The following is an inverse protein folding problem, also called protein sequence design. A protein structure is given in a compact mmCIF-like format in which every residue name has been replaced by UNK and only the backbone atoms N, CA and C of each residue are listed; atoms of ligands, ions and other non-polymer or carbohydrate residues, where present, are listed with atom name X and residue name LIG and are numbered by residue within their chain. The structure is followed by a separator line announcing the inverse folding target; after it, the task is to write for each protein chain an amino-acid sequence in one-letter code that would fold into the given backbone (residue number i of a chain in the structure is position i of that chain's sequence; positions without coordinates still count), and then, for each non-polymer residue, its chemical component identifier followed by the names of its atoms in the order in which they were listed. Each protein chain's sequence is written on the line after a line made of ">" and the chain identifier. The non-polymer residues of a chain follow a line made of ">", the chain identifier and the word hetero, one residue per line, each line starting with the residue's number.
data_IF_378854123000
#
_entry.id   IF_378854123000
#
_cell.length_a   1.000
_cell.length_b   1.000
_cell.length_c   1.000
_cell.angle_alpha   90.00
_cell.angle_beta   90.00
_cell.angle_gamma   90.00
#
_symmetry.space_group_name_H-M   'P 1'
#
loop_
_entity.id
_entity.type
_entity.pdbx_description
1 polymer ?
#
# COMPACT_ATOMS: atom_id res chain seq x y z
N UNK A 1 17.60 -7.78 4.94
CA UNK A 1 17.25 -8.06 3.33
C UNK A 1 16.01 -7.13 3.44
N UNK A 2 16.33 -6.10 2.16
CA UNK A 2 15.31 -5.22 2.27
C UNK A 2 14.48 -6.38 1.06
N UNK A 3 12.93 -5.68 1.40
CA UNK A 3 11.85 -6.09 0.74
C UNK A 3 12.16 -5.54 -0.92
N UNK A 4 11.56 -6.28 -1.76
CA UNK A 4 11.48 -6.48 -2.88
C UNK A 4 10.07 -5.96 -2.99
N UNK A 5 9.74 -4.70 -3.86
CA UNK A 5 8.42 -4.34 -4.55
C UNK A 5 8.28 -4.02 -5.63
N UNK A 6 7.02 -4.47 -6.21
CA UNK A 6 6.39 -4.68 -7.48
C UNK A 6 5.95 -3.07 -8.05
N UNK A 7 6.13 -2.29 -7.07
CA UNK A 7 5.92 -0.94 -7.48
C UNK A 7 6.63 0.07 -6.40
N UNK A 8 6.63 1.23 -6.79
CA UNK A 8 7.61 2.54 -6.57
C UNK A 8 6.60 3.13 -5.28
N UNK A 9 7.08 3.93 -4.84
CA UNK A 9 6.17 5.31 -4.24
C UNK A 9 5.92 6.11 -5.08
N UNK A 10 6.74 6.19 -6.13
CA UNK A 10 6.76 7.48 -6.89
C UNK A 10 5.52 7.31 -7.64
N UNK A 11 5.68 5.51 -8.15
CA UNK A 11 4.29 4.98 -9.17
C UNK A 11 3.07 5.52 -8.64
N UNK A 12 3.06 5.00 -7.20
CA UNK A 12 1.66 5.07 -6.46
C UNK A 12 1.35 6.50 -6.42
N UNK A 13 2.25 8.09 -6.44
CA UNK A 13 1.78 9.27 -5.83
C UNK A 13 1.48 9.12 -7.57
N UNK A 14 2.04 8.98 -8.77
CA UNK A 14 1.89 9.60 -10.02
C UNK A 14 0.38 8.95 -10.32
N UNK A 15 -0.02 7.47 -9.89
CA UNK A 15 -1.40 7.10 -10.24
C UNK A 15 -2.55 7.02 -8.95
N UNK A 16 -2.24 7.57 -8.14
CA UNK A 16 -3.27 7.71 -6.96
C UNK A 16 -3.70 9.34 -6.49
N UNK A 17 -4.14 9.88 -5.73
CA UNK A 17 -4.43 11.32 -4.91
C UNK A 17 -3.55 11.25 -3.67
N UNK A 18 -2.34 10.74 -3.30
CA UNK A 18 -1.10 10.76 -2.52
C UNK A 18 -0.52 11.78 -2.97
N UNK A 19 -0.78 12.42 -1.49
CA UNK A 19 0.44 13.53 -1.93
C UNK A 19 2.03 13.82 -2.15
N UNK A 20 2.43 14.22 -3.06
CA UNK A 20 4.02 14.13 -3.18
C UNK A 20 4.98 14.08 -1.83
N UNK A 21 4.73 14.93 -1.21
CA UNK A 21 5.27 15.29 0.13
C UNK A 21 5.23 14.42 0.96
N UNK A 22 4.20 13.61 0.70
CA UNK A 22 3.94 11.97 1.60
C UNK A 22 5.34 11.52 1.85
N UNK A 23 5.46 10.74 3.27
CA UNK A 23 6.74 9.62 3.95
C UNK A 23 6.95 8.86 2.57
N UNK A 24 7.56 8.92 1.97
CA UNK A 24 7.99 7.32 1.50
C UNK A 24 8.47 6.32 2.18
N UNK A 25 9.03 6.28 3.29
CA UNK A 25 9.29 5.00 4.45
C UNK A 25 8.43 4.76 4.89
N UNK A 26 7.07 5.01 5.14
CA UNK A 26 5.76 4.54 5.68
C UNK A 26 5.04 4.27 4.58
N UNK A 27 4.80 4.71 3.41
CA UNK A 27 4.11 3.99 1.75
C UNK A 27 5.05 2.89 2.00
N UNK A 28 6.48 2.67 1.58
CA UNK A 28 6.52 1.24 1.54
C UNK A 28 6.30 0.27 2.73
N UNK A 29 6.06 0.38 3.66
CA UNK A 29 5.50 -0.57 4.76
C UNK A 29 4.16 -0.97 4.03
N UNK A 30 3.47 -0.12 4.33
CA UNK A 30 2.02 -0.12 3.43
C UNK A 30 2.07 -0.87 1.85
N UNK A 31 3.53 -0.78 1.14
CA UNK A 31 3.34 -1.61 -0.43
C UNK A 31 3.55 -3.26 0.10
N UNK A 32 4.53 -3.04 1.30
CA UNK A 32 4.48 -4.47 1.53
C UNK A 32 3.62 -5.41 2.27
N UNK A 33 3.00 -4.64 2.40
CA UNK A 33 1.41 -5.29 3.30
C UNK A 33 0.58 -5.48 2.02
N UNK A 34 0.41 -4.39 1.30
CA UNK A 34 -0.59 -4.39 0.32
C UNK A 34 -0.01 -6.08 -0.59
N UNK A 35 1.19 -6.24 -0.92
CA UNK A 35 1.74 -7.33 -1.50
C UNK A 35 1.00 -8.32 -0.97
N UNK A 36 1.54 -8.45 0.53
CA UNK A 36 1.24 -9.67 0.96
C UNK A 36 -0.14 -10.49 1.35
N UNK A 37 -0.74 -9.19 1.49
CA UNK A 37 -2.34 -9.14 2.35
C UNK A 37 -2.87 -9.62 0.53
N UNK A 38 -2.70 -8.93 -0.54
CA UNK A 38 -4.00 -9.03 -1.21
C UNK A 38 -3.08 -9.78 -2.37
N UNK A 39 -2.25 -9.27 -2.64
CA UNK A 39 -1.51 -9.88 -4.27
C UNK A 39 -0.89 -11.33 -4.11
N UNK A 40 -0.23 -11.50 -3.16
CA UNK A 40 -0.10 -12.86 -2.51
C UNK A 40 -1.32 -13.86 -2.53
N UNK A 41 -2.07 -13.34 -1.43
CA UNK A 41 -3.18 -14.31 -1.91
C UNK A 41 -4.43 -14.37 -3.21
N UNK A 42 -4.11 -13.12 -4.02
CA UNK A 42 -4.90 -13.21 -5.63
C UNK A 42 -4.07 -14.01 -6.23
N UNK A 43 -3.24 -14.41 -6.14
CA UNK A 43 -1.74 -15.31 -7.60
C UNK A 43 -1.65 -16.29 -6.99
N UNK A 44 -1.49 -16.63 -5.68
CA UNK A 44 -0.51 -17.48 -5.39
C UNK A 44 0.89 -17.01 -4.89
N UNK A 45 1.23 -17.57 -3.47
CA UNK A 45 2.91 -17.66 -3.39
C UNK A 45 4.00 -18.56 -4.49
N UNK A 46 3.81 -19.04 -4.85
CA UNK A 46 4.39 -20.15 -6.07
C UNK A 46 4.34 -18.47 -7.10
N UNK A 47 3.21 -18.41 -7.65
CA UNK A 47 3.31 -17.35 -8.84
C UNK A 47 4.13 -15.71 -8.05
N UNK A 48 3.53 -15.41 -7.20
CA UNK A 48 4.18 -14.48 -6.53
C UNK A 48 6.03 -14.04 -6.21
N UNK A 49 6.39 -15.32 -6.32
CA UNK A 49 8.08 -15.55 -5.95
C UNK A 49 8.66 -15.59 -6.74
N UNK A 50 7.96 -16.59 -8.21
CA UNK A 50 8.43 -16.50 -9.17
C UNK A 50 8.67 -15.09 -10.11
N UNK A 51 7.10 -14.19 -9.68
CA UNK A 51 7.02 -12.72 -10.47
C UNK A 51 7.91 -11.64 -9.69
N UNK A 52 8.82 -11.66 -8.66
CA UNK A 52 9.73 -11.71 -7.63
C UNK A 52 10.92 -11.86 -8.31
N UNK A 53 10.83 -12.77 -8.46
CA UNK A 53 12.27 -13.67 -9.06
C UNK A 53 12.64 -12.53 -10.25
N UNK A 54 11.56 -13.03 -11.48
CA UNK A 54 11.79 -12.71 -12.58
C UNK A 54 12.23 -10.87 -12.44
N UNK A 55 11.76 -9.54 -11.68
CA UNK A 55 11.42 -8.44 -11.12
C UNK A 55 12.76 -8.13 -10.85
N UNK A 56 13.13 -9.08 -9.73
CA UNK A 56 14.85 -9.03 -9.27
C UNK A 56 15.96 -9.06 -10.41
N UNK A 57 15.49 -9.42 -11.19
CA UNK A 57 16.65 -10.19 -12.37
C UNK A 57 16.67 -9.09 -13.69
N UNK A 58 15.20 -8.26 -13.71
CA UNK A 58 15.07 -7.26 -14.70
C UNK A 58 14.75 -8.20 -15.90
N UNK A 59 14.22 -9.16 -16.01
CA UNK A 59 13.68 -10.19 -17.20
C UNK A 59 12.30 -10.83 -17.20
N UNK A 60 11.52 -9.74 -16.90
CA UNK A 60 9.81 -9.91 -16.87
C UNK A 60 9.52 -10.69 -18.23
N UNK A 61 9.00 -11.87 -18.07
CA UNK A 61 8.30 -12.72 -19.76
C UNK A 61 7.08 -11.38 -20.49
N UNK A 62 6.81 -11.35 -21.25
CA UNK A 62 5.89 -10.67 -22.11
C UNK A 62 4.29 -10.42 -21.20
N UNK A 63 4.57 -11.99 -20.60
CA UNK A 63 2.77 -11.74 -19.36
C UNK A 63 3.00 -11.49 -18.40
N UNK A 64 3.98 -11.48 -17.44
CA UNK A 64 4.41 -11.21 -16.73
C UNK A 64 4.44 -9.14 -16.58
N UNK A 65 5.02 -9.10 -17.58
CA UNK A 65 4.48 -7.31 -18.03
C UNK A 65 3.43 -7.10 -17.86
N UNK A 66 2.56 -7.90 -19.01
CA UNK A 66 0.97 -7.69 -18.93
C UNK A 66 0.51 -7.60 -17.69
N UNK A 67 0.72 -8.76 -16.86
CA UNK A 67 0.23 -8.77 -15.12
C UNK A 67 0.77 -7.69 -14.40
N UNK A 68 1.69 -7.10 -14.60
CA UNK A 68 2.63 -6.19 -13.79
C UNK A 68 1.65 -4.45 -14.14
N UNK A 69 1.67 -4.20 -15.33
CA UNK A 69 1.35 -2.96 -15.87
C UNK A 69 0.36 -3.01 -16.74
N UNK A 70 -0.53 -3.81 -17.12
CA UNK A 70 -1.84 -4.02 -17.57
C UNK A 70 -1.30 -4.56 -19.21
N UNK A 71 -2.74 -4.15 -20.15
CA UNK A 71 -2.94 -4.36 -21.29
C UNK A 71 -3.31 -3.44 -21.95
N UNK A 72 -3.48 -1.74 -21.41
CA UNK A 72 -3.95 -0.74 -21.58
C UNK A 72 -4.97 -0.98 -21.95
N UNK A 73 -6.34 -2.03 -21.80
CA UNK A 73 -7.76 -1.91 -22.55
C UNK A 73 -8.43 -2.89 -21.54
N UNK A 74 -8.48 -4.04 -20.98
CA UNK A 74 -9.27 -4.73 -19.78
C UNK A 74 -8.85 -5.12 -18.63
N UNK A 75 -7.42 -4.93 -18.55
CA UNK A 75 -7.02 -5.17 -17.56
C UNK A 75 -5.57 -4.13 -16.83
N UNK A 76 -6.23 -3.29 -16.17
CA UNK A 76 -5.34 -2.32 -15.46
C UNK A 76 -4.14 -2.64 -15.04
N UNK A 77 -3.55 -3.89 -14.95
CA UNK A 77 -2.24 -4.44 -14.29
C UNK A 77 -2.44 -4.66 -12.94
N UNK A 78 -1.90 -5.22 -12.18
CA UNK A 78 -1.16 -5.75 -10.26
C UNK A 78 -0.61 -4.06 -10.16
N UNK A 79 -0.30 -3.47 -10.80
CA UNK A 79 0.47 -2.00 -10.24
C UNK A 79 -0.36 -0.61 -9.73
N UNK A 80 -1.30 -1.09 -10.91
CA UNK A 80 -2.64 -0.29 -10.21
C UNK A 80 -3.79 -0.75 -8.93
N UNK A 81 -3.68 -1.56 -9.16
CA UNK A 81 -4.06 -2.58 -8.26
C UNK A 81 -3.46 -2.20 -7.10
N UNK A 82 -2.45 -2.67 -6.67
CA UNK A 82 -1.26 -2.34 -5.38
C UNK A 82 -1.64 -0.60 -5.05
N UNK A 83 -1.38 0.83 -6.24
CA UNK A 83 -1.37 1.86 -5.84
C UNK A 83 -2.95 2.46 -5.36
N UNK A 84 -4.14 1.50 -5.53
CA UNK A 84 -5.12 2.21 -5.06
C UNK A 84 -5.29 1.03 -3.57
N UNK A 85 -4.72 -0.09 -3.64
CA UNK A 85 -4.51 -0.54 -2.09
C UNK A 85 -3.68 0.23 -0.89
N UNK A 86 -2.63 0.27 -1.51
CA UNK A 86 -1.73 0.98 -0.47
C UNK A 86 -1.78 2.18 -0.23
N UNK A 87 -3.17 3.17 -0.98
CA UNK A 87 -3.43 4.39 -0.40
C UNK A 87 -4.38 4.21 0.32
N UNK A 88 -5.40 2.87 0.34
CA UNK A 88 -6.50 2.62 1.17
C UNK A 88 -5.62 2.12 2.56
N UNK A 89 -4.95 1.50 2.68
CA UNK A 89 -3.85 1.13 3.98
C UNK A 89 -3.18 2.21 4.70
N UNK A 90 -2.93 3.33 3.81
CA UNK A 90 -2.19 4.76 4.39
C UNK A 90 -3.43 5.40 4.39
N UNK A 91 -4.18 5.37 4.29
CA UNK A 91 -5.46 6.20 4.72
C UNK A 91 -5.20 6.41 6.17
N UNK A 92 -5.81 5.90 7.02
CA UNK A 92 -5.69 6.03 8.68
C UNK A 92 -4.58 6.57 9.48
N UNK A 93 -3.03 6.26 8.54
CA UNK A 93 -1.64 6.87 8.90
C UNK A 93 -1.75 7.90 8.54
N UNK A 94 -2.52 9.04 7.29
CA UNK A 94 -2.38 10.10 7.14
C UNK A 94 -3.25 10.80 8.25
N UNK A 95 -4.56 10.41 8.99
CA UNK A 95 -5.38 10.88 9.29
C UNK A 95 -4.95 10.84 10.86
N UNK A 96 -4.20 9.81 11.62
CA UNK A 96 -4.17 9.43 13.11
C UNK A 96 -2.49 8.98 12.52
N UNK A 97 -1.62 9.86 13.92
CA UNK A 97 -0.10 9.08 13.82
C UNK A 97 0.34 9.06 15.33
N UNK A 98 0.91 7.62 15.33
CA UNK A 98 1.11 6.92 16.31
C UNK A 98 2.40 7.50 16.82
N UNK A 99 2.39 8.15 18.23
CA UNK A 99 3.48 9.18 18.62
C UNK A 99 3.80 8.22 19.86
N UNK A 100 4.86 8.69 20.45
CA UNK A 100 5.19 8.27 22.17
C UNK A 100 4.62 8.70 23.06
N UNK A 101 3.46 9.37 22.79
CA UNK A 101 2.68 10.35 23.84
C UNK A 101 1.25 9.57 23.69
N UNK A 102 0.74 8.69 22.60
CA UNK A 102 -0.53 8.14 22.13
C UNK A 102 -0.68 8.84 20.56
N UNK A 103 -2.04 8.32 20.13
CA UNK A 103 -2.33 8.44 18.85
C UNK A 103 -2.41 9.94 18.96
N UNK A 104 -2.33 11.10 18.03
CA UNK A 104 -2.96 12.20 17.91
C UNK A 104 -3.06 12.44 16.28
N UNK A 105 -4.39 12.99 16.28
CA UNK A 105 -4.59 13.84 14.62
C UNK A 105 -3.63 15.07 14.23
N UNK A 106 -3.24 15.11 13.11
CA UNK A 106 -3.01 16.43 12.44
C UNK A 106 -3.87 17.14 11.86
N UNK A 107 -3.78 18.38 12.81
CA UNK A 107 -4.88 19.67 12.38
C UNK A 107 -3.68 20.66 12.02
N UNK A 108 -3.23 20.71 10.75
CA UNK A 108 -2.20 21.93 10.45
C UNK A 108 -1.00 21.90 10.89
N UNK A 109 -0.48 22.57 11.88
CA UNK A 109 0.92 22.70 12.61
C UNK A 109 0.72 21.71 14.27
N UNK A 110 -1.10 22.03 14.72
CA UNK A 110 -1.67 21.38 15.26
C UNK A 110 -1.28 19.90 15.88
N UNK A 111 -0.85 18.91 16.82
CA UNK A 111 -1.61 17.98 17.37
C UNK A 111 -2.66 17.62 17.99
N UNK A 112 -3.45 16.68 17.85
CA UNK A 112 -4.38 17.15 18.85
C UNK A 112 -4.63 15.81 19.16
N UNK A 113 -4.56 15.00 20.11
CA UNK A 113 -5.03 13.90 20.86
C UNK A 113 -6.46 13.22 20.47
N UNK A 114 -6.31 12.17 19.94
CA UNK A 114 -7.69 11.10 19.49
C UNK A 114 -8.76 11.12 21.03
N UNK A 115 -9.69 11.11 20.64
CA UNK A 115 -10.15 10.78 21.56
C UNK A 115 -10.90 9.17 21.49
N UNK A 116 -11.22 8.94 23.07
CA UNK A 116 -11.54 7.44 23.40
C UNK A 116 -12.54 7.07 21.98
N UNK A 117 -13.66 7.72 21.96
CA UNK A 117 -14.44 7.41 21.27
C UNK A 117 -14.55 7.13 19.97
N UNK A 118 -13.57 8.14 19.45
CA UNK A 118 -13.23 7.78 17.88
C UNK A 118 -11.92 6.71 17.67
N UNK A 119 -11.53 6.54 18.69
CA UNK A 119 -10.21 5.08 18.83
C UNK A 119 -11.38 3.49 18.77
N UNK A 120 -12.81 3.94 19.67
CA UNK A 120 -13.61 2.34 19.89
C UNK A 120 -14.12 2.76 17.88
N UNK A 121 -14.92 3.30 17.70
CA UNK A 121 -15.47 3.28 16.19
C UNK A 121 -14.43 2.87 14.65
N UNK A 122 -13.14 3.46 15.17
CA UNK A 122 -11.88 2.90 14.58
C UNK A 122 -11.92 1.35 14.23
N UNK A 123 -11.60 0.88 15.72
CA UNK A 123 -11.54 -0.27 16.28
C UNK A 123 -12.58 -1.55 15.43
N UNK A 124 -13.62 -0.72 15.48
CA UNK A 124 -15.27 -1.56 14.89
C UNK A 124 -15.02 -1.57 12.97
N UNK A 125 -14.62 -0.80 12.88
CA UNK A 125 -14.24 -0.62 11.11
C UNK A 125 -13.22 -2.06 10.99
N UNK A 126 -11.93 -2.16 11.57
CA UNK A 126 -11.02 -2.81 11.87
C UNK A 126 -11.54 -4.39 11.51
N UNK A 127 -12.40 -4.80 13.25
CA UNK A 127 -13.13 -5.93 13.23
C UNK A 127 -14.00 -6.77 12.21
N UNK A 128 -14.91 -5.46 11.81
CA UNK A 128 -15.37 -5.98 10.85
C UNK A 128 -15.05 -6.23 9.26
N UNK A 129 -13.60 -5.79 9.39
CA UNK A 129 -12.91 -6.21 7.88
C UNK A 129 -12.41 -8.04 7.92
N UNK A 130 -12.14 -8.09 9.12
CA UNK A 130 -11.22 -9.54 9.66
C UNK A 130 -12.87 -10.68 10.00
#
# INVERSE_FOLDING_TARGET
>A
MSVLLLITTQEIKDMTSLADNTDDKKIRHHIQSAQDIYIKAAISETCYDNLLDSVENDDPTAVETILLDGDNRSFPGLKMALAWWVTWLAYPDQWIMNGNAGLHKKTGENREAISSEEFEKKRQEIENIA
#
